data_IF_633597192863
#
_entry.id   IF_633597192863
#
_cell.length_a   1.000
_cell.length_b   1.000
_cell.length_c   1.000
_cell.angle_alpha   90.00
_cell.angle_beta   90.00
_cell.angle_gamma   90.00
#
_symmetry.space_group_name_H-M   'P 1'
#
loop_
_entity.id
_entity.type
_entity.pdbx_description
1 polymer ?
#
# COMPACT_ATOMS: atom_id res chain seq x y z
N UNK A 1 -0.15 -8.01 -29.06
CA UNK A 1 -0.48 -6.93 -28.41
C UNK A 1 -1.70 -5.90 -28.77
N UNK A 2 -2.96 -6.43 -28.39
CA UNK A 2 -4.58 -5.73 -28.23
C UNK A 2 -4.17 -4.02 -27.89
N UNK A 3 -4.75 -3.55 -29.03
CA UNK A 3 -5.25 -2.12 -28.91
C UNK A 3 -5.15 -1.64 -27.39
N UNK A 4 -6.32 -2.38 -26.77
CA UNK A 4 -6.15 -1.90 -25.46
C UNK A 4 -5.38 -1.60 -24.59
N UNK A 5 -4.76 -2.47 -24.45
CA UNK A 5 -3.11 -2.47 -23.69
C UNK A 5 -2.23 -1.42 -24.22
N UNK A 6 -2.13 -1.03 -25.39
CA UNK A 6 -1.47 0.03 -26.01
C UNK A 6 -1.98 0.83 -25.61
N UNK A 7 -3.37 1.23 -25.63
CA UNK A 7 -3.87 2.70 -25.15
C UNK A 7 -3.77 2.61 -23.37
N UNK A 8 -3.92 1.57 -22.59
CA UNK A 8 -3.22 1.41 -20.91
C UNK A 8 -2.43 1.79 -20.94
N UNK A 9 -1.38 1.68 -21.75
CA UNK A 9 -0.07 1.58 -21.79
C UNK A 9 0.60 3.21 -21.68
N UNK A 10 -0.34 4.07 -23.03
CA UNK A 10 0.22 5.86 -23.13
C UNK A 10 -0.74 6.27 -21.68
N UNK A 11 -1.66 6.17 -21.77
CA UNK A 11 -2.71 6.18 -20.44
C UNK A 11 -2.14 6.58 -19.24
N UNK A 12 -1.01 5.53 -18.84
CA UNK A 12 -0.80 4.97 -17.82
C UNK A 12 0.54 6.15 -17.70
N UNK A 13 1.58 6.43 -18.57
CA UNK A 13 2.67 7.00 -18.83
C UNK A 13 2.14 8.78 -18.42
N UNK A 14 1.21 8.80 -19.38
CA UNK A 14 0.23 10.57 -18.59
C UNK A 14 0.03 10.42 -17.01
N UNK A 15 -0.99 9.50 -16.80
CA UNK A 15 -1.46 9.37 -15.19
C UNK A 15 0.02 9.86 -14.42
N UNK A 16 0.78 8.45 -14.86
CA UNK A 16 1.92 8.91 -14.12
C UNK A 16 2.81 9.86 -13.40
N UNK A 17 3.33 10.30 -15.06
CA UNK A 17 3.51 12.26 -15.34
C UNK A 17 2.50 13.05 -14.79
N UNK A 18 1.19 12.86 -14.65
CA UNK A 18 0.54 13.78 -13.77
C UNK A 18 0.66 13.79 -12.31
N UNK A 19 0.64 12.69 -11.61
CA UNK A 19 0.78 12.37 -10.23
C UNK A 19 2.37 12.78 -9.91
N UNK A 20 3.22 12.75 -10.55
CA UNK A 20 4.60 13.21 -10.27
C UNK A 20 4.48 14.75 -10.20
N UNK A 21 4.19 15.62 -11.34
CA UNK A 21 4.10 16.99 -11.52
C UNK A 21 2.96 17.26 -10.37
N UNK A 22 2.05 16.58 -9.98
CA UNK A 22 1.00 17.39 -8.69
C UNK A 22 1.91 16.99 -7.44
N UNK A 23 2.46 15.71 -7.13
CA UNK A 23 3.50 15.55 -6.06
C UNK A 23 4.48 17.14 -6.10
N UNK A 24 5.20 17.56 -7.33
CA UNK A 24 5.98 18.70 -6.97
C UNK A 24 5.08 19.73 -6.95
N UNK A 25 4.38 19.97 -6.88
CA UNK A 25 3.31 21.11 -7.19
C UNK A 25 3.28 21.27 -5.38
N UNK A 26 2.62 19.97 -4.74
CA UNK A 26 2.39 19.62 -3.20
C UNK A 26 3.81 19.94 -2.26
N UNK A 27 4.52 19.57 -2.72
CA UNK A 27 5.78 19.17 -2.08
C UNK A 27 6.99 19.75 -2.76
N UNK A 28 6.57 21.46 -3.00
CA UNK A 28 7.64 22.98 -3.32
C UNK A 28 9.35 22.60 -2.75
N UNK A 29 9.15 22.10 -2.29
CA UNK A 29 10.35 22.21 -0.78
C UNK A 29 11.12 21.49 -1.14
N UNK A 30 10.53 20.10 -1.58
CA UNK A 30 11.50 18.64 -1.67
C UNK A 30 12.28 18.51 -2.60
N UNK A 31 13.18 17.91 -2.87
CA UNK A 31 13.61 17.22 -4.06
C UNK A 31 12.91 16.71 -4.98
N UNK A 32 13.39 16.58 -6.13
CA UNK A 32 12.98 15.76 -7.42
C UNK A 32 12.88 14.39 -6.93
N UNK A 33 14.40 14.19 -6.36
CA UNK A 33 14.18 12.33 -5.65
C UNK A 33 13.00 12.33 -5.14
N UNK A 34 12.46 12.70 -4.11
CA UNK A 34 11.98 12.75 -2.82
C UNK A 34 10.40 13.09 -3.89
N UNK A 35 9.92 13.75 -4.13
CA UNK A 35 8.97 13.95 -5.42
C UNK A 35 9.04 12.40 -6.31
N UNK A 36 9.45 11.70 -7.05
CA UNK A 36 9.44 10.60 -7.77
C UNK A 36 9.37 9.97 -6.93
N UNK A 37 10.59 9.63 -5.71
CA UNK A 37 10.10 8.19 -5.09
C UNK A 37 8.59 8.14 -4.10
N UNK A 38 7.84 9.03 -3.79
CA UNK A 38 6.82 9.12 -3.70
C UNK A 38 5.92 8.65 -4.78
N UNK A 39 6.12 8.62 -6.07
CA UNK A 39 5.60 7.92 -7.01
C UNK A 39 5.78 6.86 -7.22
N UNK A 40 7.12 6.09 -6.92
CA UNK A 40 7.31 4.90 -6.93
C UNK A 40 6.89 4.51 -6.17
N UNK A 41 6.51 4.81 -4.97
CA UNK A 41 5.96 4.06 -3.73
C UNK A 41 4.30 3.77 -3.64
N UNK A 42 3.72 4.86 -4.36
CA UNK A 42 2.32 4.48 -5.20
C UNK A 42 2.57 3.34 -6.58
N UNK A 43 3.48 3.65 -7.17
CA UNK A 43 3.85 2.35 -8.28
C UNK A 43 3.27 0.69 -7.88
N UNK A 44 4.80 0.96 -6.47
CA UNK A 44 5.20 -0.90 -6.07
C UNK A 44 4.04 -0.97 -5.12
N UNK A 45 2.96 -0.52 -4.53
CA UNK A 45 1.95 -0.47 -4.04
C UNK A 45 1.01 -0.93 -4.57
N UNK A 46 0.64 -0.48 -6.36
CA UNK A 46 -0.19 -0.80 -7.27
C UNK A 46 0.11 -1.92 -7.79
N UNK A 47 1.45 -1.79 -8.21
CA UNK A 47 2.12 -3.35 -8.85
C UNK A 47 1.84 -4.41 -8.09
N UNK A 48 2.29 -4.62 -6.73
CA UNK A 48 1.88 -5.68 -5.93
C UNK A 48 0.69 -6.42 -5.49
N UNK A 49 -0.13 -5.01 -6.19
CA UNK A 49 -1.73 -5.16 -5.36
C UNK A 49 -2.64 -6.14 -7.25
N UNK A 50 -1.98 -5.38 -7.81
CA UNK A 50 -1.93 -5.93 -9.34
C UNK A 50 -1.92 -7.79 -9.82
N UNK A 51 -0.49 -7.58 -9.62
CA UNK A 51 -0.49 -8.32 -9.64
C UNK A 51 -0.96 -9.98 -8.32
N UNK A 52 -1.16 -9.32 -7.08
CA UNK A 52 -1.99 -10.33 -6.49
C UNK A 52 -2.96 -10.80 -6.91
N UNK A 53 -4.08 -10.09 -7.36
CA UNK A 53 -5.26 -10.29 -8.09
C UNK A 53 -5.13 -11.00 -9.29
N UNK A 54 -4.17 -10.45 -10.04
CA UNK A 54 -4.25 -11.55 -11.44
C UNK A 54 -3.92 -12.46 -11.25
N UNK A 55 -3.12 -12.89 -10.08
CA UNK A 55 -2.42 -14.93 -9.87
C UNK A 55 -3.82 -15.73 -10.49
N UNK A 56 -3.87 -16.49 -11.14
CA UNK A 56 -5.01 -17.30 -11.72
C UNK A 56 -5.32 -18.37 -10.86
N UNK A 57 -5.09 -18.82 -10.42
CA UNK A 57 -4.17 -20.50 -9.18
C UNK A 57 -4.31 -19.74 -8.00
N UNK A 58 -4.73 -19.63 -6.97
CA UNK A 58 -4.23 -19.54 -5.43
C UNK A 58 -3.58 -20.74 -4.61
N UNK A 59 -4.15 -21.53 -5.32
CA UNK A 59 -3.02 -23.08 -5.04
C UNK A 59 -1.75 -23.03 -5.39
N UNK A 60 -1.63 -22.50 -6.55
CA UNK A 60 -0.42 -22.42 -7.19
C UNK A 60 0.03 -21.21 -7.97
N UNK A 61 0.60 -20.19 -7.36
CA UNK A 61 0.88 -18.72 -7.86
C UNK A 61 1.46 -18.58 -9.12
N UNK A 62 2.08 -19.16 -9.38
CA UNK A 62 2.81 -19.52 -10.60
C UNK A 62 2.31 -20.72 -11.60
N UNK A 63 1.38 -21.26 -11.53
CA UNK A 63 0.32 -21.92 -12.63
C UNK A 63 -0.85 -20.74 -13.26
N UNK A 64 -0.80 -21.36 -14.74
CA UNK A 64 -0.44 -22.04 -15.28
C UNK A 64 1.33 -21.30 -15.86
N UNK A 65 2.04 -22.27 -15.87
CA UNK A 65 3.91 -21.92 -15.78
C UNK A 65 3.88 -22.31 -18.46
N UNK A 66 4.85 -21.14 -18.52
CA UNK A 66 4.68 -21.07 -19.94
C UNK A 66 3.35 -21.26 -20.57
N UNK A 67 3.09 -20.34 -20.34
CA UNK A 67 1.43 -20.49 -21.07
C UNK A 67 0.51 -18.55 -20.90
N UNK A 68 0.10 -19.26 -22.06
CA UNK A 68 -0.87 -17.30 -22.61
C UNK A 68 -1.37 -16.62 -21.80
N UNK A 69 -0.66 -15.60 -21.49
CA UNK A 69 -0.94 -14.67 -20.37
C UNK A 69 -2.22 -14.26 -20.55
N UNK A 70 -3.05 -14.12 -18.98
CA UNK A 70 -4.10 -13.74 -18.71
C UNK A 70 -5.00 -12.35 -18.59
N UNK A 71 -5.88 -11.63 -18.83
CA UNK A 71 -6.05 -10.25 -19.78
C UNK A 71 -5.75 -9.45 -18.60
N UNK A 72 -5.83 -10.07 -16.95
CA UNK A 72 -5.63 -9.48 -15.69
C UNK A 72 -4.16 -9.38 -15.93
N UNK A 73 -3.14 -10.33 -15.89
CA UNK A 73 -1.67 -10.29 -15.94
C UNK A 73 -1.27 -8.82 -17.07
N UNK A 74 -1.98 -9.55 -18.58
CA UNK A 74 -1.50 -8.31 -19.52
C UNK A 74 -1.24 -6.99 -18.62
N UNK A 75 -2.68 -6.58 -18.02
CA UNK A 75 -2.78 -5.22 -17.54
C UNK A 75 -1.77 -4.99 -16.76
N UNK A 76 -1.59 -5.51 -15.71
CA UNK A 76 -1.19 -5.53 -14.41
C UNK A 76 0.47 -5.34 -14.90
N UNK A 77 1.19 -5.97 -15.81
CA UNK A 77 2.27 -5.54 -16.67
C UNK A 77 1.92 -4.40 -17.20
N UNK A 78 1.65 -3.97 -18.06
CA UNK A 78 1.11 -2.84 -18.66
C UNK A 78 1.30 -1.48 -17.78
N UNK A 79 0.60 -1.59 -16.79
CA UNK A 79 1.00 -0.16 -15.41
C UNK A 79 1.42 -0.30 -15.13
N UNK A 80 2.67 -1.07 -14.99
CA UNK A 80 3.97 -1.57 -14.82
C UNK A 80 5.05 -1.11 -15.97
N UNK A 81 4.81 -1.82 -16.66
CA UNK A 81 5.52 -1.22 -18.31
C UNK A 81 5.14 0.80 -18.12
N UNK A 82 3.98 1.22 -18.43
CA UNK A 82 4.01 2.64 -18.04
C UNK A 82 4.58 3.04 -17.06
N UNK A 83 4.67 2.78 -15.97
CA UNK A 83 5.90 3.20 -14.78
C UNK A 83 6.92 3.16 -15.11
N UNK A 84 7.65 2.22 -15.95
CA UNK A 84 9.12 2.48 -15.87
C UNK A 84 9.55 3.05 -17.31
N UNK A 85 8.78 3.66 -17.86
CA UNK A 85 8.67 4.23 -19.07
C UNK A 85 8.53 5.69 -18.52
N UNK A 86 7.97 5.78 -18.06
CA UNK A 86 7.90 7.08 -17.10
C UNK A 86 9.37 7.53 -16.01
N UNK A 87 9.80 6.61 -14.98
CA UNK A 87 10.30 6.44 -14.57
C UNK A 87 12.33 6.56 -14.77
N UNK A 88 12.07 5.84 -15.82
CA UNK A 88 13.44 6.30 -16.53
C UNK A 88 13.36 7.32 -17.21
N UNK A 89 11.96 8.34 -18.22
CA UNK A 89 12.48 9.52 -18.60
C UNK A 89 12.75 10.47 -17.12
N UNK A 90 12.21 10.02 -15.62
CA UNK A 90 12.87 10.77 -14.52
C UNK A 90 13.79 10.62 -14.61
N UNK A 91 14.73 9.26 -14.87
CA UNK A 91 16.06 8.95 -13.93
C UNK A 91 17.26 9.88 -15.34
N UNK A 92 17.11 10.54 -16.26
CA UNK A 92 17.35 11.10 -17.30
C UNK A 92 17.63 12.40 -16.95
N UNK A 93 16.76 13.17 -16.28
CA UNK A 93 16.76 14.07 -15.40
C UNK A 93 17.43 14.27 -14.01
N UNK A 94 17.64 13.26 -13.61
CA UNK A 94 18.61 13.56 -12.23
C UNK A 94 19.61 13.39 -12.50
N UNK A 95 20.67 14.44 -11.71
CA UNK A 95 21.95 14.96 -11.94
C UNK A 95 23.00 13.81 -11.62
N UNK A 96 22.64 12.61 -11.49
CA UNK A 96 23.83 11.44 -10.75
C UNK A 96 23.18 10.23 -11.73
N UNK A 97 23.24 9.72 -12.74
CA UNK A 97 22.42 8.82 -13.30
C UNK A 97 23.94 7.95 -12.21
N UNK A 98 22.95 6.77 -11.89
CA UNK A 98 23.55 5.58 -11.27
C UNK A 98 23.29 3.97 -12.17
N UNK A 99 24.61 3.72 -12.94
CA UNK A 99 24.65 2.62 -13.50
C UNK A 99 23.79 1.57 -12.93
N UNK A 100 24.25 1.29 -11.81
CA UNK A 100 23.18 -0.14 -11.43
C UNK A 100 21.44 0.26 -11.65
N UNK A 101 21.63 1.26 -11.24
CA UNK A 101 19.91 1.63 -11.56
C UNK A 101 19.36 1.69 -12.85
N UNK A 102 20.12 1.98 -13.96
CA UNK A 102 20.13 2.15 -15.54
C UNK A 102 20.10 0.35 -15.98
N UNK A 103 21.21 -0.23 -15.60
CA UNK A 103 20.80 -1.83 -16.15
C UNK A 103 19.84 -2.05 -15.38
N UNK A 104 19.17 -2.27 -14.25
CA UNK A 104 17.98 -2.71 -13.60
C UNK A 104 16.63 -2.27 -14.52
N UNK A 105 16.66 -0.58 -14.28
CA UNK A 105 15.52 -0.50 -15.39
C UNK A 105 15.45 -0.81 -16.82
N UNK A 106 16.56 -0.54 -17.52
CA UNK A 106 16.93 -1.53 -18.84
C UNK A 106 16.25 -3.49 -18.86
N UNK A 107 16.89 -3.85 -17.93
CA UNK A 107 16.76 -5.13 -18.00
C UNK A 107 14.77 -5.89 -17.43
N UNK A 108 14.38 -4.31 -16.47
CA UNK A 108 13.24 -4.77 -16.09
C UNK A 108 12.47 -4.54 -17.22
N UNK A 109 12.28 -3.32 -17.89
CA UNK A 109 11.74 -2.69 -18.96
C UNK A 109 11.66 -3.72 -20.27
N UNK A 110 12.86 -4.42 -20.13
CA UNK A 110 13.03 -5.36 -21.84
C UNK A 110 11.92 -6.63 -21.52
N UNK A 111 12.21 -7.08 -20.53
CA UNK A 111 11.59 -8.12 -19.72
C UNK A 111 10.40 -7.94 -19.54
N UNK A 112 9.37 -7.05 -19.57
CA UNK A 112 8.27 -6.66 -19.09
C UNK A 112 7.37 -6.64 -20.44
N UNK A 113 8.19 -5.77 -21.31
CA UNK A 113 7.47 -5.13 -22.23
C UNK A 113 7.51 -6.62 -23.42
N UNK A 114 8.80 -7.17 -23.54
CA UNK A 114 8.33 -8.77 -23.98
C UNK A 114 7.85 -9.85 -23.74
N UNK A 115 7.27 -9.57 -22.16
CA UNK A 115 6.19 -10.46 -21.79
C UNK A 115 4.62 -10.32 -22.27
N UNK A 116 4.54 -8.66 -22.54
CA UNK A 116 3.54 -8.17 -23.07
C UNK A 116 3.39 -8.45 -24.33
N UNK A 117 4.41 -8.57 -25.59
CA UNK A 117 4.74 -8.85 -26.70
C UNK A 117 4.44 -10.31 -27.22
N UNK A 118 5.07 -10.81 -26.58
CA UNK A 118 4.47 -12.45 -26.54
C UNK A 118 3.37 -13.08 -25.89
N UNK A 119 2.73 -12.07 -25.33
CA UNK A 119 1.37 -12.58 -24.36
C UNK A 119 1.70 -14.44 -23.67
N UNK A 120 2.72 -14.48 -23.28
CA UNK A 120 3.33 -15.73 -22.71
C UNK A 120 3.67 -15.44 -21.02
N UNK A 121 3.98 -16.73 -20.56
CA UNK A 121 4.41 -16.84 -19.30
C UNK A 121 4.12 -15.43 -18.08
N UNK A 122 2.84 -15.22 -18.49
CA UNK A 122 1.85 -14.54 -17.63
C UNK A 122 2.12 -14.73 -15.64
N UNK A 123 2.23 -15.95 -15.58
CA UNK A 123 2.19 -16.25 -14.35
C UNK A 123 3.48 -15.96 -13.90
N UNK A 124 4.35 -16.24 -14.28
CA UNK A 124 5.72 -15.88 -13.94
C UNK A 124 6.55 -14.45 -13.94
N UNK A 125 5.86 -13.86 -15.04
CA UNK A 125 6.00 -12.58 -15.04
C UNK A 125 5.43 -11.87 -13.79
N UNK A 126 3.81 -11.62 -13.72
CA UNK A 126 3.75 -11.20 -12.70
C UNK A 126 3.77 -11.90 -10.81
N UNK A 127 4.38 -12.81 -10.82
CA UNK A 127 4.91 -12.99 -9.67
C UNK A 127 6.82 -12.44 -9.88
N UNK A 128 6.99 -12.54 -11.01
CA UNK A 128 8.65 -11.75 -11.21
C UNK A 128 8.61 -10.24 -10.18
N UNK A 129 6.86 -9.29 -11.01
CA UNK A 129 6.63 -8.27 -10.57
C UNK A 129 6.37 -8.17 -9.17
N UNK A 130 5.48 -8.97 -8.51
CA UNK A 130 5.46 -8.65 -6.90
C UNK A 130 6.48 -9.05 -5.92
N UNK A 131 7.36 -10.03 -6.65
CA UNK A 131 8.91 -10.26 -5.59
C UNK A 131 10.08 -9.28 -5.62
N UNK A 132 10.01 -8.54 -6.79
CA UNK A 132 10.77 -7.28 -7.35
C UNK A 132 10.07 -6.10 -6.29
N UNK A 133 8.80 -5.97 -6.83
CA UNK A 133 8.11 -4.43 -5.43
C UNK A 133 8.01 -4.81 -4.30
N UNK A 134 7.91 -5.58 -3.80
CA UNK A 134 7.09 -6.05 -2.00
C UNK A 134 8.35 -5.36 -1.38
N UNK A 135 9.04 -5.19 -2.10
CA UNK A 135 10.26 -4.61 -1.04
C UNK A 135 10.42 -2.86 -1.26
N UNK A 136 10.11 -2.29 -1.99
CA UNK A 136 10.35 -1.08 -2.92
C UNK A 136 9.56 -0.06 -2.26
N UNK A 137 8.49 -0.18 -1.32
CA UNK A 137 8.31 0.76 -0.78
C UNK A 137 8.73 1.27 0.34
N UNK A 138 9.95 -0.02 1.23
CA UNK A 138 11.07 0.16 2.15
C UNK A 138 12.10 1.37 1.71
N UNK A 139 12.38 1.01 0.41
CA UNK A 139 13.54 1.07 -0.22
C UNK A 139 13.28 2.83 -0.66
N UNK A 140 11.82 3.07 -0.67
CA UNK A 140 11.78 4.29 -1.50
C UNK A 140 11.82 5.14 0.52
N UNK A 141 11.19 4.76 1.48
CA UNK A 141 10.77 5.49 2.46
C UNK A 141 12.12 5.56 3.29
N UNK A 142 13.07 4.71 3.40
CA UNK A 142 14.75 4.98 3.50
C UNK A 142 15.27 6.32 3.48
N UNK A 143 15.17 6.65 2.25
CA UNK A 143 15.95 7.72 1.54
C UNK A 143 14.86 8.93 1.89
N UNK A 144 13.26 9.13 1.66
CA UNK A 144 12.15 9.62 1.86
C UNK A 144 12.90 9.98 3.54
N UNK A 145 13.16 9.19 4.36
CA UNK A 145 13.80 9.66 5.76
C UNK A 145 14.75 10.46 6.03
N UNK A 146 15.61 9.92 5.25
CA UNK A 146 17.16 10.88 5.11
C UNK A 146 16.57 12.60 4.83
N UNK A 147 16.18 12.84 3.63
CA UNK A 147 15.84 13.98 3.63
C UNK A 147 14.90 14.23 4.27
N UNK A 148 14.21 13.90 5.12
CA UNK A 148 13.40 14.33 6.49
C UNK A 148 14.33 14.78 7.39
N UNK A 149 15.33 15.13 7.72
CA UNK A 149 16.13 14.54 8.60
C UNK A 149 16.48 13.67 9.45
N UNK A 150 15.58 12.57 9.34
CA UNK A 150 15.56 11.34 10.40
C UNK A 150 17.14 10.45 10.08
N UNK A 151 17.80 10.90 9.15
CA UNK A 151 19.10 10.57 9.03
C UNK A 151 19.58 9.66 10.37
N UNK A 152 20.01 8.20 10.25
CA UNK A 152 20.94 7.91 11.56
C UNK A 152 20.03 7.69 12.82
N UNK A 153 18.99 8.02 12.74
CA UNK A 153 18.07 7.84 13.59
C UNK A 153 17.29 6.19 14.12
N UNK A 154 16.86 5.93 15.14
CA UNK A 154 16.20 4.49 14.86
C UNK A 154 14.79 4.41 13.88
N UNK A 155 14.08 5.35 13.76
CA UNK A 155 13.27 4.82 12.09
C UNK A 155 14.01 4.39 10.97
N UNK A 156 15.21 5.29 10.99
CA UNK A 156 16.04 5.39 9.42
C UNK A 156 16.50 3.82 9.29
N UNK A 157 16.68 3.45 11.16
CA UNK A 157 17.55 2.21 10.76
C UNK A 157 16.39 0.77 10.54
N UNK A 158 15.07 1.27 10.87
CA UNK A 158 13.68 0.33 11.22
C UNK A 158 13.52 0.04 9.81
N UNK A 159 13.75 1.37 8.63
CA UNK A 159 13.40 1.28 7.64
C UNK A 159 14.80 0.60 7.08
N UNK A 160 15.97 0.60 7.02
CA UNK A 160 16.96 -0.21 6.28
C UNK A 160 17.09 -2.02 6.76
N UNK A 161 16.54 -2.10 8.08
CA UNK A 161 16.73 -3.61 8.39
C UNK A 161 14.90 -3.93 7.54
N UNK A 162 14.18 -3.43 7.61
CA UNK A 162 12.88 -3.87 6.79
C UNK A 162 13.10 -4.65 5.51
N UNK A 163 13.52 -3.20 4.74
CA UNK A 163 14.04 -3.36 3.03
C UNK A 163 15.02 -4.09 3.08
N UNK A 164 15.82 -4.42 3.96
CA UNK A 164 16.61 -5.45 3.75
C UNK A 164 15.97 -6.91 3.77
N UNK A 165 15.54 -7.18 5.42
CA UNK A 165 15.26 -8.52 5.04
C UNK A 165 13.78 -8.84 4.25
N UNK A 166 12.90 -8.16 4.03
CA UNK A 166 12.27 -8.28 2.29
C UNK A 166 12.32 -8.55 1.22
N UNK A 167 13.78 -7.34 0.98
CA UNK A 167 14.54 -7.99 -0.16
C UNK A 167 15.08 -9.18 -0.39
N UNK A 168 15.54 -9.42 0.74
CA UNK A 168 16.48 -10.54 0.55
C UNK A 168 15.28 -11.95 0.53
N UNK A 169 14.19 -11.72 1.64
CA UNK A 169 13.64 -13.06 1.54
C UNK A 169 12.70 -13.27 0.17
N UNK A 170 12.44 -12.07 -0.59
CA UNK A 170 11.62 -12.17 -1.85
C UNK A 170 12.77 -12.57 -2.86
N UNK A 171 14.15 -11.60 -2.95
CA UNK A 171 14.65 -11.69 -3.92
C UNK A 171 16.05 -13.13 -3.91
N UNK A 172 16.14 -12.95 -2.63
CA UNK A 172 17.62 -14.21 -2.41
C UNK A 172 16.87 -15.41 -2.12
N UNK A 173 15.41 -15.65 -2.01
CA UNK A 173 15.08 -17.00 -1.28
C UNK A 173 14.06 -17.36 -2.41
N UNK A 174 12.61 -16.60 -2.63
CA UNK A 174 11.90 -16.33 -3.44
C UNK A 174 12.30 -16.37 -5.44
N UNK A 175 13.07 -15.49 -5.47
CA UNK A 175 14.25 -14.80 -6.83
C UNK A 175 14.83 -16.59 -7.33
N UNK A 176 15.22 -16.62 -6.69
CA UNK A 176 16.47 -18.39 -7.53
C UNK A 176 15.07 -19.16 -7.98
N UNK A 177 14.51 -19.18 -6.91
CA UNK A 177 13.41 -20.29 -7.20
C UNK A 177 12.41 -19.69 -8.65
N UNK A 178 12.09 -18.72 -8.80
CA UNK A 178 11.57 -18.09 -9.69
C UNK A 178 12.31 -18.29 -10.95
N UNK A 179 13.25 -17.75 -10.89
CA UNK A 179 13.88 -18.04 -12.17
C UNK A 179 14.55 -19.25 -12.59
N UNK A 180 14.66 -20.51 -11.48
CA UNK A 180 14.96 -21.75 -12.09
C UNK A 180 13.64 -22.01 -12.67
N UNK A 181 12.44 -21.85 -11.92
CA UNK A 181 10.87 -22.17 -13.14
C UNK A 181 11.06 -21.36 -14.07
N UNK A 182 11.28 -20.31 -14.76
CA UNK A 182 10.91 -19.45 -15.35
C UNK A 182 12.32 -20.23 -16.65
N UNK A 183 13.63 -20.13 -16.37
CA UNK A 183 14.43 -20.91 -16.84
C UNK A 183 14.25 -22.16 -17.51
N UNK A 184 14.26 -23.44 -16.52
CA UNK A 184 13.33 -24.46 -17.08
C UNK A 184 11.97 -24.82 -17.45
N UNK A 185 11.09 -23.95 -17.68
CA UNK A 185 9.70 -24.02 -18.61
C UNK A 185 10.24 -23.67 -20.18
N UNK A 186 9.22 -23.70 -20.97
CA UNK A 186 9.47 -23.26 -22.40
C UNK A 186 9.06 -22.22 -22.46
N UNK A 187 9.86 -21.06 -22.17
CA UNK A 187 9.85 -19.96 -22.49
C UNK A 187 10.76 -19.20 -23.36
N UNK A 188 9.94 -18.18 -23.92
CA UNK A 188 11.00 -17.66 -24.98
C UNK A 188 12.25 -17.09 -24.26
N UNK A 189 13.29 -17.28 -25.46
CA UNK A 189 14.89 -17.02 -25.14
C UNK A 189 15.31 -15.60 -24.33
N UNK A 190 14.52 -14.59 -24.62
CA UNK A 190 14.65 -13.59 -23.98
C UNK A 190 14.05 -13.07 -23.20
N UNK A 191 13.46 -14.02 -22.76
CA UNK A 191 12.61 -14.16 -21.24
C UNK A 191 13.67 -14.56 -20.26
N UNK A 192 13.67 -15.72 -20.48
CA UNK A 192 14.78 -16.37 -19.55
C UNK A 192 16.13 -15.52 -19.32
N UNK A 193 16.70 -14.85 -20.31
CA UNK A 193 17.68 -14.08 -20.28
C UNK A 193 17.47 -12.89 -19.47
N UNK A 194 16.40 -12.41 -19.46
CA UNK A 194 16.20 -10.74 -18.63
C UNK A 194 15.37 -11.65 -17.03
N UNK A 195 14.92 -12.49 -17.14
CA UNK A 195 15.09 -13.30 -15.72
C UNK A 195 16.27 -13.16 -15.15
N UNK A 196 17.17 -14.01 -15.62
CA UNK A 196 18.38 -14.21 -15.28
C UNK A 196 19.11 -12.86 -15.09
N UNK A 197 18.89 -11.71 -15.55
CA UNK A 197 19.90 -10.69 -15.93
C UNK A 197 18.84 -9.70 -14.47
N UNK A 198 17.88 -9.86 -13.89
CA UNK A 198 17.36 -9.47 -12.89
C UNK A 198 17.85 -10.33 -11.46
N UNK A 199 18.45 -11.06 -11.60
CA UNK A 199 18.33 -12.31 -10.52
C UNK A 199 19.89 -11.76 -10.54
N UNK A 200 20.96 -11.68 -11.47
CA UNK A 200 22.06 -10.98 -11.12
C UNK A 200 21.54 -9.71 -10.79
N UNK A 201 21.68 -8.54 -10.54
CA UNK A 201 21.39 -7.36 -10.74
C UNK A 201 20.84 -7.40 -9.06
N UNK A 202 19.47 -8.26 -8.86
CA UNK A 202 19.20 -8.51 -7.28
C UNK A 202 20.15 -9.23 -6.33
N UNK A 203 20.98 -10.00 -7.24
CA UNK A 203 22.51 -10.46 -6.34
C UNK A 203 23.34 -9.74 -5.67
N UNK A 204 24.16 -8.23 -6.74
CA UNK A 204 24.59 -7.64 -6.74
C UNK A 204 24.27 -6.58 -6.07
N UNK A 205 22.48 -6.13 -5.95
CA UNK A 205 22.45 -5.17 -4.76
C UNK A 205 22.20 -5.85 -3.49
N UNK A 206 22.33 -7.33 -3.43
CA UNK A 206 22.06 -8.05 -1.91
C UNK A 206 23.33 -7.91 -1.36
N UNK A 207 24.51 -7.90 -1.89
CA UNK A 207 25.67 -7.71 -1.65
C UNK A 207 26.13 -6.40 -1.24
N UNK A 208 25.59 -5.15 -1.86
CA UNK A 208 25.74 -3.56 -1.33
C UNK A 208 24.63 -3.76 -0.04
N UNK A 209 23.68 -4.22 0.49
CA UNK A 209 22.83 -4.16 0.69
C UNK A 209 23.01 -4.33 2.34
N UNK A 210 23.77 -5.99 2.24
CA UNK A 210 24.61 -6.37 3.35
C UNK A 210 25.62 -5.96 3.86
N UNK A 211 26.49 -5.07 2.92
CA UNK A 211 27.60 -4.34 3.67
C UNK A 211 27.03 -2.80 4.27
N UNK A 212 25.83 -2.49 3.79
CA UNK A 212 25.22 -1.22 4.46
C UNK A 212 24.72 -1.68 5.80
N UNK A 213 24.43 -2.59 6.00
CA UNK A 213 23.54 -2.94 7.08
C UNK A 213 24.72 -3.44 8.01
N UNK A 214 25.68 -4.12 7.79
CA UNK A 214 27.09 -4.54 8.35
C UNK A 214 27.62 -3.39 9.05
N UNK A 215 27.96 -2.23 7.86
CA UNK A 215 28.51 -1.08 8.92
C UNK A 215 27.47 -0.58 9.81
N UNK A 216 26.48 -0.18 9.46
CA UNK A 216 25.51 0.46 10.36
C UNK A 216 25.44 -0.34 11.57
N UNK A 217 25.31 -1.50 12.05
CA UNK A 217 25.30 -2.40 13.16
C UNK A 217 26.91 -1.91 13.79
N UNK A 218 28.17 -2.20 12.88
CA UNK A 218 29.23 -1.98 13.77
C UNK A 218 29.81 -0.55 14.29
N UNK A 219 29.08 0.28 13.78
CA UNK A 219 29.47 1.86 13.72
C UNK A 219 28.33 1.83 15.11
N UNK A 220 27.27 1.28 15.01
CA UNK A 220 26.20 1.10 16.74
C UNK A 220 26.66 0.79 18.14
N UNK A 221 27.69 -0.63 17.67
CA UNK A 221 27.86 -1.49 18.55
C UNK A 221 29.46 -0.25 19.30
N UNK A 222 30.14 0.35 18.08
CA UNK A 222 31.10 1.35 18.76
C UNK A 222 30.64 2.22 19.53
N UNK A 223 29.39 2.82 19.13
CA UNK A 223 28.83 4.08 20.43
C UNK A 223 28.08 3.85 21.32
N UNK A 224 27.58 2.45 21.58
CA UNK A 224 26.48 1.58 22.35
C UNK A 224 28.31 0.98 23.33
N UNK A 225 28.78 1.13 24.47
CA UNK A 225 29.24 0.13 25.20
C UNK A 225 27.71 -0.49 26.07
N UNK A 226 28.01 -1.95 26.22
CA UNK A 226 27.14 -2.55 26.96
C UNK A 226 25.87 -3.06 25.85
N UNK A 227 25.67 -4.24 25.85
CA UNK A 227 25.00 -4.92 25.39
C UNK A 227 23.93 -5.75 25.99
N UNK A 228 22.23 -5.25 26.19
CA UNK A 228 21.36 -6.10 26.18
C UNK A 228 21.00 -6.76 25.53
N UNK A 229 21.02 -8.40 25.30
CA UNK A 229 20.37 -9.15 24.15
C UNK A 229 19.47 -9.43 24.24
N UNK A 230 18.18 -8.47 24.90
CA UNK A 230 16.79 -9.02 24.96
C UNK A 230 16.24 -7.96 23.41
N UNK A 231 17.25 -6.83 23.09
CA UNK A 231 16.68 -5.31 22.45
C UNK A 231 16.03 -5.80 20.99
N UNK A 232 16.99 -6.64 20.27
CA UNK A 232 16.70 -6.59 18.72
C UNK A 232 15.04 -6.58 18.14
N UNK A 233 14.28 -7.70 18.48
CA UNK A 233 13.00 -7.92 17.86
C UNK A 233 12.12 -7.31 18.92
N UNK A 234 12.38 -7.18 20.58
CA UNK A 234 11.55 -6.13 21.01
C UNK A 234 11.44 -3.96 20.63
N UNK A 235 12.80 -4.18 20.61
CA UNK A 235 13.25 -3.03 19.68
C UNK A 235 12.94 -2.74 18.53
N UNK A 236 12.57 -3.93 17.57
CA UNK A 236 11.94 -3.80 16.02
C UNK A 236 10.48 -3.84 16.21
N UNK A 237 9.95 -4.46 17.22
CA UNK A 237 8.25 -4.21 17.55
C UNK A 237 7.77 -2.85 17.95
N UNK A 238 9.04 -2.25 19.38
CA UNK A 238 8.41 -1.06 19.36
C UNK A 238 9.18 -0.03 18.78
N UNK A 239 10.15 -0.11 17.67
CA UNK A 239 10.49 0.82 16.67
C UNK A 239 8.89 1.21 15.85
N UNK A 240 8.82 -0.04 14.85
CA UNK A 240 7.61 -0.34 13.88
C UNK A 240 6.26 0.56 14.83
N UNK A 241 6.26 -0.07 16.02
CA UNK A 241 5.29 0.55 16.76
C UNK A 241 5.12 2.40 17.26
N UNK A 242 6.28 2.51 17.43
CA UNK A 242 6.47 3.89 17.83
C UNK A 242 7.02 4.97 16.32
N UNK A 243 7.24 4.42 15.27
CA UNK A 243 8.03 4.86 14.72
C UNK A 243 6.34 5.56 14.04
N UNK A 244 6.00 6.78 14.42
CA UNK A 244 4.47 7.08 13.64
C UNK A 244 4.76 7.29 12.06
N UNK A 245 5.91 7.32 11.80
CA UNK A 245 5.44 7.64 10.11
C UNK A 245 5.67 6.18 9.26
N UNK A 246 6.06 4.63 9.85
CA UNK A 246 6.28 3.74 9.36
C UNK A 246 5.29 3.12 9.32
N UNK A 247 4.58 3.13 10.73
CA UNK A 247 2.82 2.71 11.33
C UNK A 247 2.21 3.81 10.46
N UNK A 248 2.17 5.17 9.92
CA UNK A 248 1.35 5.95 8.98
C UNK A 248 1.74 5.12 7.27
N UNK A 249 2.68 4.96 6.83
CA UNK A 249 2.71 4.66 5.87
C UNK A 249 2.29 2.90 5.44
N UNK A 250 2.42 2.12 6.49
CA UNK A 250 1.80 0.96 6.76
C UNK A 250 0.15 1.19 6.50
N UNK A 251 -0.33 2.17 7.17
CA UNK A 251 -1.68 1.82 7.55
C UNK A 251 -2.21 3.01 6.08
N UNK A 252 -1.76 3.48 5.37
CA UNK A 252 -1.82 4.04 3.87
C UNK A 252 -1.98 2.96 2.94
N UNK A 253 -0.88 1.79 3.35
CA UNK A 253 -0.94 0.84 2.06
C UNK A 253 -2.08 -0.26 2.26
N UNK A 254 -2.48 -0.33 3.82
CA UNK A 254 -3.67 -1.05 3.79
C UNK A 254 -4.52 -0.21 3.71
N UNK A 255 -5.04 1.00 4.00
CA UNK A 255 -6.31 1.55 3.29
C UNK A 255 -6.39 1.75 1.98
N UNK A 256 -5.39 1.94 1.30
CA UNK A 256 -5.66 1.75 -0.25
C UNK A 256 -5.56 0.20 -0.66
N UNK A 257 -5.51 -0.76 -0.58
CA UNK A 257 -5.08 -2.57 -0.72
C UNK A 257 -6.44 -2.71 -0.18
N UNK A 258 -6.78 -2.43 0.60
CA UNK A 258 -8.73 -2.50 0.75
C UNK A 258 -9.37 -2.20 0.72
N UNK A 259 -9.76 -0.70 -0.03
CA UNK A 259 -10.32 -0.57 -1.17
C UNK A 259 -10.31 -1.00 -2.31
N UNK A 260 -9.47 -1.08 -2.31
CA UNK A 260 -8.58 -1.64 -3.92
C UNK A 260 -9.71 -3.34 -3.98
N UNK A 261 -8.98 -4.40 -2.85
CA UNK A 261 -9.61 -5.04 -2.66
C UNK A 261 -10.81 -5.54 -2.79
N UNK A 262 -11.69 -4.76 -2.00
CA UNK A 262 -13.40 -4.75 -2.11
C UNK A 262 -13.88 -4.08 -2.88
N UNK A 263 -13.08 -3.13 -3.85
CA UNK A 263 -13.97 -2.97 -5.09
C UNK A 263 -14.04 -3.71 -6.12
N UNK A 264 -12.61 -4.53 -6.31
CA UNK A 264 -12.51 -5.63 -7.22
C UNK A 264 -13.30 -7.05 -6.56
N UNK A 265 -13.67 -6.95 -5.43
CA UNK A 265 -14.89 -8.40 -4.99
C UNK A 265 -16.69 -7.67 -5.08
N UNK A 266 -16.34 -6.92 -5.20
CA UNK A 266 -17.89 -6.12 -5.51
C UNK A 266 -18.32 -7.17 -6.21
N UNK A 267 -19.84 -7.89 -6.96
CA UNK A 267 -19.70 -8.61 -7.51
C UNK A 267 -20.99 -8.15 -8.98
N UNK A 268 -21.68 -7.01 -8.31
CA UNK A 268 -22.23 -6.31 -9.71
C UNK A 268 -21.76 -4.78 -8.93
N UNK A 269 -21.69 -3.88 -9.65
CA UNK A 269 -21.72 -2.08 -9.04
C UNK A 269 -23.17 -1.97 -9.32
N UNK A 270 -23.89 -2.28 -10.00
CA UNK A 270 -25.61 -1.53 -10.35
C UNK A 270 -26.08 -2.19 -8.94
N UNK A 271 -25.49 -3.66 -8.37
CA UNK A 271 -25.78 -3.81 -6.77
C UNK A 271 -24.82 -4.21 -5.78
N UNK A 272 -24.44 -3.23 -5.42
CA UNK A 272 -23.24 -3.62 -4.57
C UNK A 272 -23.64 -4.28 -3.24
N UNK A 273 -24.42 -4.54 -3.17
CA UNK A 273 -25.11 -5.40 -1.61
C UNK A 273 -25.48 -6.62 -2.16
N UNK A 274 -25.70 -6.76 -3.92
CA UNK A 274 -26.08 -8.26 -4.33
C UNK A 274 -25.08 -9.51 -4.76
N UNK A 275 -25.49 -10.23 -4.17
CA UNK A 275 -26.56 -11.14 -3.85
C UNK A 275 -26.90 -11.04 -1.80
N UNK A 276 -27.94 -10.79 -1.80
CA UNK A 276 -28.05 -10.88 0.17
C UNK A 276 -28.32 -11.52 0.51
N UNK A 277 -27.76 -12.22 1.49
CA UNK A 277 -27.57 -13.32 2.63
C UNK A 277 -26.64 -14.55 1.53
N UNK A 278 -26.13 -14.54 0.22
CA UNK A 278 -25.45 -15.61 -0.34
C UNK A 278 -24.21 -15.79 0.46
N UNK A 279 -23.67 -17.12 -0.01
CA UNK A 279 -22.49 -17.34 0.04
C UNK A 279 -21.48 -16.62 -0.15
N UNK A 280 -20.57 -16.15 0.22
CA UNK A 280 -19.43 -15.61 0.28
C UNK A 280 -18.24 -15.94 -1.04
N UNK A 281 -18.06 -15.22 -1.91
CA UNK A 281 -17.01 -15.47 -3.00
C UNK A 281 -15.76 -16.13 -1.94
N UNK A 282 -14.52 -16.39 -2.62
CA UNK A 282 -13.36 -16.67 -2.53
C UNK A 282 -12.45 -15.50 -2.34
N UNK A 283 -13.09 -14.24 -3.53
CA UNK A 283 -12.45 -12.79 -3.49
C UNK A 283 -13.08 -12.44 -2.44
N UNK A 284 -14.42 -12.30 -2.00
CA UNK A 284 -14.93 -11.44 -0.61
C UNK A 284 -14.01 -12.20 0.31
N UNK A 285 -14.31 -13.29 0.59
CA UNK A 285 -13.46 -13.82 1.54
C UNK A 285 -11.96 -13.62 1.68
N UNK A 286 -11.21 -13.48 0.59
CA UNK A 286 -9.99 -12.88 1.06
C UNK A 286 -9.64 -11.72 1.16
N UNK A 287 -10.12 -10.48 0.88
CA UNK A 287 -10.35 -9.11 1.08
C UNK A 287 -10.73 -8.85 2.49
N UNK A 288 -12.15 -9.46 3.13
CA UNK A 288 -12.31 -9.83 4.80
C UNK A 288 -10.79 -10.13 5.32
N UNK A 289 -10.07 -11.03 5.01
CA UNK A 289 -9.24 -12.24 5.52
C UNK A 289 -8.21 -10.89 5.84
N UNK A 290 -8.01 -10.23 5.06
CA UNK A 290 -6.53 -9.48 4.43
C UNK A 290 -7.03 -8.10 5.63
N UNK A 291 -8.10 -8.01 5.53
CA UNK A 291 -8.27 -6.62 6.73
C UNK A 291 -8.45 -7.35 8.23
N UNK A 292 -9.14 -8.27 8.05
CA UNK A 292 -9.15 -8.67 9.73
C UNK A 292 -7.55 -8.92 10.33
N UNK A 293 -6.77 -9.34 9.26
CA UNK A 293 -5.44 -9.43 9.26
C UNK A 293 -4.76 -8.21 9.67
N UNK A 294 -4.68 -6.94 9.43
CA UNK A 294 -4.50 -5.83 9.57
C UNK A 294 -5.21 -5.41 11.08
N UNK A 295 -6.32 -5.39 10.91
CA UNK A 295 -7.44 -4.87 12.17
C UNK A 295 -6.97 -5.66 13.13
N UNK A 296 -6.15 -6.81 12.98
CA UNK A 296 -5.59 -7.62 14.68
C UNK A 296 -4.02 -6.84 14.94
N UNK A 297 -3.62 -6.79 13.68
CA UNK A 297 -1.96 -5.88 13.93
C UNK A 297 -2.06 -4.71 14.28
N UNK A 298 -3.15 -3.84 14.11
CA UNK A 298 -3.24 -2.75 14.26
C UNK A 298 -3.67 -2.40 15.84
N UNK A 299 -4.61 -3.01 16.32
CA UNK A 299 -5.22 -3.20 17.32
C UNK A 299 -3.88 -3.69 18.39
N UNK A 300 -3.33 -4.91 18.08
CA UNK A 300 -1.98 -4.94 19.24
C UNK A 300 -0.93 -4.31 19.00
N UNK A 301 -0.68 -3.24 17.64
CA UNK A 301 0.00 -1.84 17.69
C UNK A 301 -0.57 -0.63 18.61
N UNK A 302 -1.73 -0.80 18.99
CA UNK A 302 -2.68 0.08 20.12
C UNK A 302 -2.60 0.27 21.34
N UNK A 303 -2.42 -1.60 21.45
CA UNK A 303 -1.70 -2.11 23.11
C UNK A 303 -0.61 -1.54 23.39
N UNK A 304 0.44 -1.47 22.66
CA UNK A 304 2.01 -0.25 22.83
C UNK A 304 2.19 0.50 22.60
N UNK A 305 1.17 1.37 22.56
CA UNK A 305 1.33 2.57 22.76
C UNK A 305 0.79 3.19 24.09
N UNK A 306 1.51 4.17 24.46
CA UNK A 306 1.54 5.13 25.92
C UNK A 306 0.48 5.46 26.14
N UNK A 307 -0.72 5.48 25.29
CA UNK A 307 -1.85 6.21 25.63
C UNK A 307 -3.20 5.42 25.22
N UNK A 308 -3.60 4.27 25.46
CA UNK A 308 -4.47 3.64 24.88
C UNK A 308 -5.84 4.41 24.32
N UNK A 309 -6.25 5.00 23.17
CA UNK A 309 -7.67 5.41 22.44
C UNK A 309 -8.56 4.54 23.27
N UNK A 310 -9.39 4.39 23.95
CA UNK A 310 -10.37 3.29 23.93
C UNK A 310 -11.26 3.19 22.37
N UNK A 311 -11.80 4.44 22.34
CA UNK A 311 -12.21 4.87 20.89
C UNK A 311 -11.86 4.08 19.86
N UNK A 312 -10.53 4.49 19.24
CA UNK A 312 -10.05 3.27 18.16
C UNK A 312 -10.27 2.18 18.56
N UNK A 313 -9.89 1.80 19.58
CA UNK A 313 -9.59 -0.07 20.24
C UNK A 313 -10.99 -0.70 20.37
N UNK A 314 -12.45 0.57 20.62
CA UNK A 314 -13.42 -0.27 20.01
C UNK A 314 -14.33 -0.43 18.30
N UNK A 315 -13.42 0.47 17.76
CA UNK A 315 -13.79 0.38 16.10
C UNK A 315 -12.84 -0.51 15.56
N UNK A 316 -11.60 -1.21 16.13
CA UNK A 316 -11.09 -2.31 15.62
C UNK A 316 -11.54 -3.21 16.00
N UNK A 317 -12.05 -3.96 17.10
CA UNK A 317 -13.08 -4.84 18.16
C UNK A 317 -13.94 -5.09 17.52
N UNK A 318 -15.04 -3.92 16.95
CA UNK A 318 -16.54 -4.00 16.03
C UNK A 318 -16.20 -4.69 15.00
N UNK A 319 -14.84 -4.39 13.99
CA UNK A 319 -14.48 -4.20 12.96
C UNK A 319 -14.27 -5.68 12.60
N UNK A 320 -13.10 -6.29 13.95
CA UNK A 320 -12.50 -7.24 13.28
C UNK A 320 -13.56 -8.72 13.63
N UNK A 321 -14.45 -8.63 14.95
CA UNK A 321 -15.38 -9.29 15.18
C UNK A 321 -16.47 -9.40 13.84
N UNK A 322 -17.10 -8.23 13.29
CA UNK A 322 -17.99 -8.59 12.61
C UNK A 322 -17.20 -9.06 10.97
N UNK A 323 -15.82 -9.03 10.67
CA UNK A 323 -15.27 -9.47 9.34
C UNK A 323 -14.94 -11.02 9.99
N UNK A 324 -14.57 -11.69 11.17
CA UNK A 324 -14.68 -12.69 11.69
C UNK A 324 -15.78 -13.85 11.18
N UNK A 325 -16.65 -12.74 11.82
CA UNK A 325 -18.04 -13.74 11.70
C UNK A 325 -18.45 -14.00 10.40
N UNK A 326 -18.07 -13.12 9.72
CA UNK A 326 -18.33 -13.05 7.84
C UNK A 326 -17.63 -14.27 7.32
N UNK A 327 -16.15 -14.14 7.72
CA UNK A 327 -15.25 -15.82 7.52
C UNK A 327 -15.75 -17.26 7.82
N UNK A 328 -16.31 -16.88 9.10
CA UNK A 328 -16.78 -17.93 10.17
C UNK A 328 -17.86 -18.12 9.63
N UNK A 329 -18.56 -17.74 8.94
CA UNK A 329 -20.07 -17.58 8.58
C UNK A 329 -20.25 -18.48 6.80
N UNK A 330 -19.55 -17.97 6.49
CA UNK A 330 -19.03 -17.81 5.08
C UNK A 330 -20.32 -17.06 3.97
N UNK A 331 -20.80 -16.40 4.83
CA UNK A 331 -22.17 -15.86 4.68
C UNK A 331 -22.16 -13.96 4.11
N UNK A 332 -22.82 -13.41 3.68
CA UNK A 332 -23.23 -12.35 3.89
C UNK A 332 -21.78 -11.41 3.22
N UNK A 333 -20.98 -11.69 2.23
CA UNK A 333 -20.24 -11.19 1.58
C UNK A 333 -20.60 -10.26 0.88
N UNK A 334 -21.28 -10.25 0.24
CA UNK A 334 -21.67 -8.27 -0.19
C UNK A 334 -21.45 -7.42 0.42
N UNK A 335 -22.22 -7.81 1.06
CA UNK A 335 -22.83 -6.99 2.22
C UNK A 335 -21.17 -6.60 2.92
N UNK A 336 -20.49 -7.28 3.70
CA UNK A 336 -19.27 -7.17 4.61
C UNK A 336 -18.27 -6.43 3.10
N UNK A 337 -18.21 -6.84 2.29
CA UNK A 337 -17.21 -6.00 1.16
C UNK A 337 -18.15 -4.33 0.86
N UNK A 338 -19.08 -4.36 0.54
CA UNK A 338 -19.66 -2.92 0.73
C UNK A 338 -18.97 -1.93 1.99
N UNK A 339 -19.93 -2.49 2.95
CA UNK A 339 -19.42 -2.03 3.91
C UNK A 339 -18.24 -1.66 4.61
N UNK A 340 -17.27 -2.88 4.42
CA UNK A 340 -15.60 -2.67 3.96
C UNK A 340 -15.01 -1.57 3.20
N UNK A 341 -15.87 -1.36 2.13
CA UNK A 341 -15.30 -0.57 0.89
C UNK A 341 -15.60 1.03 1.61
N UNK A 342 -17.01 1.14 2.30
CA UNK A 342 -17.14 2.80 2.72
C UNK A 342 -16.86 2.83 4.11
N UNK A 343 -16.46 2.28 4.51
CA UNK A 343 -15.36 2.25 5.80
C UNK A 343 -13.72 2.49 5.24
N UNK A 344 -13.40 2.06 4.26
CA UNK A 344 -11.94 2.24 4.06
C UNK A 344 -11.60 3.21 2.93
N UNK A 345 -12.67 3.68 2.05
CA UNK A 345 -12.53 4.67 1.73
C UNK A 345 -11.90 6.10 1.64
N UNK A 346 -12.34 6.69 3.04
CA UNK A 346 -11.79 7.64 3.29
C UNK A 346 -10.67 7.40 4.80
N UNK A 347 -9.70 6.53 4.78
CA UNK A 347 -8.45 5.83 5.04
C UNK A 347 -7.70 6.53 4.84
N UNK A 348 -7.42 6.50 3.13
CA UNK A 348 -6.08 7.03 2.52
C UNK A 348 -6.00 8.87 3.24
N UNK A 349 -7.05 9.41 2.89
CA UNK A 349 -7.03 10.67 2.99
C UNK A 349 -6.98 11.32 4.92
N UNK A 350 -7.44 10.22 5.62
CA UNK A 350 -7.09 10.30 6.97
C UNK A 350 -5.34 10.17 7.14
N UNK A 351 -4.57 9.42 6.68
CA UNK A 351 -3.13 9.18 6.73
C UNK A 351 -2.68 10.25 5.63
N UNK A 352 -3.14 10.36 4.73
CA UNK A 352 -2.38 11.69 3.79
C UNK A 352 -2.16 12.99 5.05
N UNK A 353 -3.54 13.18 5.87
CA UNK A 353 -3.39 14.26 6.43
C UNK A 353 -2.34 14.31 7.42
N UNK A 354 -2.33 12.92 8.43
CA UNK A 354 -1.03 12.86 9.56
C UNK A 354 0.17 12.78 8.48
N UNK A 355 0.56 11.97 7.64
CA UNK A 355 1.72 12.18 6.80
C UNK A 355 2.55 13.95 6.33
N UNK A 356 1.32 14.64 5.87
CA UNK A 356 1.32 15.93 5.80
C UNK A 356 1.69 16.47 7.15
N UNK A 357 0.71 16.11 8.04
CA UNK A 357 1.44 17.19 9.47
C UNK A 357 3.09 16.61 10.12
N UNK A 358 3.61 15.26 9.85
CA UNK A 358 5.16 15.03 9.77
C UNK A 358 5.64 15.67 9.03
N UNK A 359 5.54 16.09 7.60
CA UNK A 359 6.47 16.92 6.50
C UNK A 359 6.38 17.98 6.90
N UNK A 360 5.84 18.29 7.60
CA UNK A 360 6.00 20.00 8.13
C UNK A 360 4.78 20.62 7.49
N UNK A 361 3.79 20.35 6.86
CA UNK A 361 2.65 20.99 6.29
C UNK A 361 1.20 21.55 7.40
N UNK A 362 1.61 21.07 8.63
CA UNK A 362 0.43 21.31 9.67
C UNK A 362 -0.44 22.10 9.33
N UNK A 363 0.25 23.63 9.38
CA UNK A 363 -1.08 24.79 8.95
C UNK A 363 -0.98 24.83 7.58
N UNK A 364 -0.77 24.24 6.30
CA UNK A 364 -0.93 24.75 5.17
C UNK A 364 -2.04 24.31 5.11
N UNK A 365 -2.56 25.35 3.43
CA UNK A 365 -4.08 24.63 3.05
C UNK A 365 -3.97 23.19 2.50
N UNK A 366 -2.97 22.85 2.05
CA UNK A 366 -2.79 20.76 1.81
C UNK A 366 -3.34 20.41 2.39
N UNK A 367 -3.01 20.56 3.84
CA UNK A 367 -3.04 19.97 5.06
C UNK A 367 -4.95 20.04 5.18
N UNK A 368 -5.13 21.57 5.33
CA UNK A 368 -6.55 21.87 5.45
C UNK A 368 -7.40 20.91 3.95
N UNK A 369 -6.73 21.24 2.96
CA UNK A 369 -7.20 20.26 2.37
C UNK A 369 -7.58 18.82 1.97
N UNK A 370 -6.83 18.34 2.84
CA UNK A 370 -6.68 16.74 3.27
C UNK A 370 -7.77 16.45 4.12
N UNK A 371 -7.92 17.83 5.11
CA UNK A 371 -8.74 17.46 6.40
C UNK A 371 -9.86 17.44 5.83
N UNK A 372 -10.25 18.35 4.65
CA UNK A 372 -11.79 18.28 4.43
C UNK A 372 -12.41 17.36 3.46
N UNK A 373 -11.15 17.21 2.65
CA UNK A 373 -11.63 15.90 1.67
C UNK A 373 -11.79 14.32 2.73
N UNK A 374 -11.06 14.42 3.72
CA UNK A 374 -11.08 13.39 4.82
C UNK A 374 -12.44 13.35 5.15
N UNK A 375 -13.38 14.92 6.21
CA UNK A 375 -14.45 14.68 6.44
C UNK A 375 -15.25 14.82 5.38
N UNK A 376 -15.53 14.86 4.05
CA UNK A 376 -16.35 15.19 3.10
C UNK A 376 -16.92 13.53 2.90
N UNK A 377 -15.36 13.20 2.82
CA UNK A 377 -15.60 11.74 2.29
C UNK A 377 -16.01 10.35 3.12
N UNK A 378 -15.26 10.92 4.62
CA UNK A 378 -16.21 10.15 5.55
C UNK A 378 -17.52 9.71 6.03
N UNK A 379 -17.95 11.61 5.48
CA UNK A 379 -19.68 12.04 5.94
C UNK A 379 -20.39 11.06 5.08
N UNK A 380 -19.75 11.60 3.94
CA UNK A 380 -20.81 10.76 2.15
C UNK A 380 -20.93 8.94 2.67
N UNK A 381 -19.55 8.57 2.51
CA UNK A 381 -19.45 7.48 2.88
C UNK A 381 -20.28 6.41 4.13
N UNK A 382 -19.92 7.27 5.65
CA UNK A 382 -20.17 6.64 6.38
C UNK A 382 -21.62 6.89 7.27
N UNK A 383 -21.97 8.29 6.91
CA UNK A 383 -23.40 8.83 7.63
C UNK A 383 -24.76 8.79 6.52
N UNK A 384 -24.30 8.80 5.00
CA UNK A 384 -25.23 8.25 3.77
C UNK A 384 -25.34 7.00 3.95
N UNK A 385 -23.93 6.15 2.97
CA UNK A 385 -24.18 4.93 2.58
C UNK A 385 -24.13 4.17 4.05
N UNK A 386 -23.24 4.51 5.20
CA UNK A 386 -23.31 3.32 5.89
C UNK A 386 -24.87 3.47 6.62
N UNK A 387 -25.89 4.00 6.95
CA UNK A 387 -27.41 3.61 7.47
C UNK A 387 -27.70 3.03 6.30
N UNK A 388 -27.40 3.09 5.11
CA UNK A 388 -28.16 2.42 4.25
C UNK A 388 -27.85 0.75 4.46
N UNK A 389 -26.96 0.60 4.69
CA UNK A 389 -25.89 -0.71 4.52
C UNK A 389 -26.33 -1.36 6.01
N UNK A 390 -26.11 -0.72 6.84
CA UNK A 390 -26.78 -1.31 8.72
C UNK A 390 -28.16 -1.10 7.92
N UNK A 391 -29.19 -0.69 7.35
CA UNK A 391 -30.60 -1.07 7.56
C UNK A 391 -30.66 -2.43 6.30
N UNK A 392 -30.37 -2.74 5.68
CA UNK A 392 -30.00 -3.87 4.64
C UNK A 392 -29.70 -4.68 5.71
N UNK A 393 -28.52 -4.80 6.04
CA UNK A 393 -28.10 -5.94 6.79
C UNK A 393 -28.81 -6.36 8.41
N UNK A 394 -29.69 -5.13 8.47
CA UNK A 394 -30.23 -5.23 9.59
C UNK A 394 -32.10 -5.81 8.87
N UNK A 395 -32.59 -6.04 8.23
CA UNK A 395 -33.62 -6.23 7.32
C UNK A 395 -33.63 -7.31 6.70
N UNK A 396 -32.38 -7.91 6.75
CA UNK A 396 -31.91 -9.14 5.58
C UNK A 396 -32.29 -10.49 6.85
N UNK A 397 -31.90 -11.36 6.42
CA UNK A 397 -32.03 -12.93 7.46
C UNK A 397 -30.23 -12.94 7.28
N UNK A 398 -29.71 -12.49 7.89
CA UNK A 398 -28.48 -12.28 8.51
C UNK A 398 -28.48 -13.09 10.06
N UNK A 399 -27.10 -13.51 10.27
CA UNK A 399 -26.76 -13.68 11.49
C UNK A 399 -26.86 -12.78 12.35
N UNK A 400 -27.06 -13.01 14.15
CA UNK A 400 -27.63 -12.25 14.73
C UNK A 400 -26.13 -11.40 14.75
N UNK A 401 -25.06 -12.42 15.15
CA UNK A 401 -23.68 -11.40 15.01
C UNK A 401 -23.56 -10.86 14.42
N UNK A 402 -23.36 -10.95 12.89
CA UNK A 402 -23.49 -9.89 11.95
C UNK A 402 -24.24 -8.60 12.33
N UNK A 403 -25.73 -8.60 12.59
CA UNK A 403 -26.75 -7.49 12.42
C UNK A 403 -25.69 -6.36 13.73
N UNK A 404 -25.65 -7.28 14.92
CA UNK A 404 -25.20 -6.68 16.15
C UNK A 404 -23.80 -5.57 15.77
N UNK A 405 -22.67 -6.22 14.87
CA UNK A 405 -21.71 -5.70 14.46
C UNK A 405 -21.90 -4.75 13.61
N UNK A 406 -22.11 -4.71 12.70
CA UNK A 406 -23.01 -3.44 11.93
C UNK A 406 -23.30 -2.41 12.68
N UNK A 407 -24.68 -2.66 13.58
CA UNK A 407 -25.31 -1.72 14.16
C UNK A 407 -24.06 -1.02 14.99
N UNK A 408 -23.02 -1.70 15.87
CA UNK A 408 -22.45 -1.31 16.43
C UNK A 408 -21.12 -0.23 15.71
N UNK A 409 -21.42 -0.95 14.26
CA UNK A 409 -20.22 -0.04 13.48
C UNK A 409 -20.68 1.62 12.81
N UNK A 410 -22.17 1.15 12.95
CA UNK A 410 -22.87 2.63 12.69
C UNK A 410 -22.55 3.37 13.79
N UNK A 411 -22.82 3.21 15.01
CA UNK A 411 -22.84 3.72 16.30
C UNK A 411 -20.95 4.61 16.61
N UNK A 412 -20.22 3.41 16.36
CA UNK A 412 -19.16 4.27 16.27
C UNK A 412 -18.40 5.01 14.98
N UNK A 413 -19.53 4.97 13.85
CA UNK A 413 -19.06 5.72 12.76
C UNK A 413 -19.76 7.44 13.15
N UNK A 414 -20.91 7.26 13.75
CA UNK A 414 -21.69 8.30 14.22
C UNK A 414 -20.86 9.43 15.28
N UNK A 415 -20.28 8.29 15.90
CA UNK A 415 -19.25 9.43 17.12
C UNK A 415 -17.94 10.16 16.71
N UNK A 416 -17.26 9.36 15.83
CA UNK A 416 -16.53 10.20 15.23
C UNK A 416 -16.31 10.92 14.13
N UNK A 417 -18.09 10.94 12.83
CA UNK A 417 -18.30 12.12 12.83
C UNK A 417 -18.40 13.60 13.88
N UNK A 418 -18.67 13.27 14.58
CA UNK A 418 -19.10 14.06 15.74
C UNK A 418 -18.01 15.01 15.68
N UNK A 419 -16.55 14.35 16.43
CA UNK A 419 -15.07 14.52 16.58
C UNK A 419 -14.82 15.27 15.50
N UNK A 420 -14.64 14.82 14.10
CA UNK A 420 -14.61 15.77 12.82
C UNK A 420 -14.91 16.54 12.34
N UNK A 421 -16.25 16.57 12.87
CA UNK A 421 -16.81 18.06 12.60
C UNK A 421 -16.53 19.03 13.35
N UNK A 422 -16.38 18.64 14.88
CA UNK A 422 -15.87 19.82 15.65
C UNK A 422 -14.51 20.00 15.14
N UNK A 423 -13.75 19.10 15.06
CA UNK A 423 -12.48 19.55 14.58
C UNK A 423 -11.87 20.27 13.40
N UNK A 424 -13.07 20.03 12.17
CA UNK A 424 -13.24 20.81 11.20
C UNK A 424 -13.72 22.26 11.68
N UNK A 425 -14.58 22.44 12.39
CA UNK A 425 -15.58 23.83 13.16
C UNK A 425 -14.05 24.33 13.72
N UNK A 426 -13.70 23.86 14.77
CA UNK A 426 -12.34 24.77 15.10
C UNK A 426 -11.27 25.05 14.38
N UNK A 427 -10.87 24.16 13.28
CA UNK A 427 -9.91 24.90 12.31
C UNK A 427 -10.33 26.00 11.25
N UNK A 428 -11.53 26.13 10.91
CA UNK A 428 -12.29 27.07 10.42
C UNK A 428 -12.23 28.39 11.03
N UNK A 429 -13.10 28.26 12.51
CA UNK A 429 -13.17 29.26 13.57
C UNK A 429 -11.43 30.43 13.65
N UNK A 430 -10.92 29.23 13.92
CA UNK A 430 -9.40 29.77 14.22
C UNK A 430 -8.72 30.50 12.99
N UNK A 431 -8.89 30.12 11.67
CA UNK A 431 -8.31 30.51 10.81
C UNK A 431 -9.22 32.13 10.51
N UNK A 432 -10.29 32.37 10.90
CA UNK A 432 -11.25 33.18 10.15
C UNK A 432 -11.02 34.64 11.42
N UNK A 433 -10.37 34.00 12.68
CA UNK A 433 -10.10 34.87 14.05
C UNK A 433 -8.56 35.31 13.58
N UNK A 434 -7.50 34.45 13.13
CA UNK A 434 -6.47 35.13 12.37
C UNK A 434 -6.06 35.66 11.00
N UNK A 435 -7.46 35.71 10.40
CA UNK A 435 -7.36 36.46 9.50
C UNK A 435 -8.07 38.24 9.65
N UNK A 436 -8.65 37.99 11.26
CA UNK A 436 -9.16 39.56 11.25
C UNK A 436 -8.35 39.49 12.67
N UNK A 437 -7.37 39.35 12.80
CA UNK A 437 -6.58 40.00 13.85
C UNK A 437 -5.69 40.81 13.24
N UNK A 438 -5.69 42.41 13.72
CA UNK A 438 -5.31 43.26 12.91
C UNK A 438 -3.30 43.04 12.50
N UNK A 439 -3.27 43.42 11.43
CA UNK A 439 -1.62 43.04 11.35
C UNK A 439 -0.72 44.67 12.24
N UNK A 440 -0.66 44.33 13.35
CA UNK A 440 1.01 44.93 13.89
C UNK A 440 1.88 45.10 13.14
N UNK A 441 1.82 46.77 13.11
CA UNK A 441 2.52 47.69 12.32
C UNK A 441 4.07 47.10 13.00
#
# INVERSE_FOLDING_TARGET
MDDSIINLIVFGVVSWTTLFLLTRKLFTNRSFDFCNRLVSTVHAILAVSLASISVQDSSCPLCPLASRSSHKQMKALAVTVAYLIYDFVCCLFDKQVKIDNLIHHLVSTVGLVAGLAYEWCGSEMVAALWLTEISSPFLHLREILKELGYKNTDINLAADVLFAMIFSCARMIGGPYLTYVTLTADNPVLIKAMALGLQLVSAFWFYKIARMIMYKFSRRTKVNIAPSKISLVMCFVRLVATTFFFTSLIYSTHAILAVTLASISVQDWSCPLCPLTSRSSHKQMRAMAVTMAYLIYDFVCCLFDKQVKIDNSIHHLVSAIGLGAGLAYERCGSILIAALWLTEISSPFLHLREILKELGYRNTDVNLAADVLFAVIFSSARMIGGPYVTYVTLSTDNPILIKAMSFGLQLVSTFWFYKIARMIMYKFSRRTKAKSAPSNM
#
